data_IF_214600248620
#
_entry.id   IF_214600248620
#
_cell.length_a   1.000
_cell.length_b   1.000
_cell.length_c   1.000
_cell.angle_alpha   90.00
_cell.angle_beta   90.00
_cell.angle_gamma   90.00
#
_symmetry.space_group_name_H-M   'P 1'
#
loop_
_entity.id
_entity.type
_entity.pdbx_description
1 polymer ?
#
# COMPACT_ATOMS: atom_id res chain seq x y z
N UNK A 1 25.68 -5.33 -3.90
CA UNK A 1 24.99 -4.21 -3.42
C UNK A 1 23.94 -3.34 -3.09
N UNK A 2 22.52 -2.89 -2.83
CA UNK A 2 21.68 -2.36 -3.10
C UNK A 2 21.73 -0.95 -3.20
N UNK A 3 21.01 0.41 -3.81
CA UNK A 3 21.58 1.39 -3.93
C UNK A 3 20.23 2.11 -3.95
N UNK A 4 19.61 3.23 -2.83
CA UNK A 4 18.09 3.59 -2.74
C UNK A 4 18.57 4.92 -3.07
N UNK A 5 17.57 5.80 -4.24
CA UNK A 5 17.93 7.31 -4.54
C UNK A 5 16.17 7.60 -4.16
N UNK A 6 16.19 8.86 -2.83
CA UNK A 6 15.21 9.30 -2.91
C UNK A 6 15.07 10.49 -4.00
N UNK A 7 14.13 11.24 -4.94
CA UNK A 7 13.97 12.11 -5.45
C UNK A 7 12.89 12.65 -5.52
N UNK A 8 13.08 14.27 -5.67
CA UNK A 8 11.25 15.03 -5.59
C UNK A 8 10.93 15.35 -6.61
N UNK A 9 9.22 15.74 -6.68
CA UNK A 9 8.90 16.24 -7.88
C UNK A 9 9.42 17.90 -7.85
N UNK A 10 9.53 17.88 -9.02
CA UNK A 10 9.49 19.09 -9.99
C UNK A 10 8.51 19.45 -11.31
N UNK A 11 7.76 20.53 -11.40
CA UNK A 11 7.25 21.23 -12.47
C UNK A 11 8.46 21.54 -13.41
N UNK A 12 7.66 20.79 -14.61
CA UNK A 12 8.33 21.45 -16.11
C UNK A 12 7.29 22.48 -17.00
N UNK A 13 8.12 23.92 -16.64
CA UNK A 13 7.65 24.65 -17.40
C UNK A 13 7.50 24.49 -18.90
N UNK A 14 6.46 24.93 -19.63
CA UNK A 14 5.74 24.89 -20.63
C UNK A 14 5.65 23.57 -21.21
N UNK A 15 5.62 22.59 -20.52
CA UNK A 15 4.63 21.66 -20.82
C UNK A 15 2.85 21.80 -21.08
N UNK A 16 2.48 21.58 -22.35
CA UNK A 16 0.98 21.80 -22.76
C UNK A 16 0.06 20.66 -23.03
N UNK A 17 0.48 19.73 -22.98
CA UNK A 17 -0.23 18.39 -23.02
C UNK A 17 0.77 17.28 -22.02
N UNK A 18 0.38 16.33 -21.26
CA UNK A 18 0.27 15.47 -20.46
C UNK A 18 0.80 15.42 -19.00
N UNK A 19 1.71 14.67 -18.39
CA UNK A 19 1.79 14.97 -16.87
C UNK A 19 3.25 16.29 -16.95
N UNK A 20 2.89 17.71 -15.92
CA UNK A 20 3.71 18.28 -16.08
C UNK A 20 5.20 18.20 -15.12
N UNK A 21 4.68 16.70 -14.51
CA UNK A 21 5.84 16.51 -13.21
C UNK A 21 6.94 16.01 -13.52
N UNK A 22 8.32 16.19 -13.28
CA UNK A 22 9.40 15.63 -13.63
C UNK A 22 10.40 15.28 -12.25
N UNK A 23 11.16 14.72 -12.74
CA UNK A 23 12.49 14.33 -11.35
C UNK A 23 13.44 14.77 -11.58
N UNK A 24 14.24 15.26 -10.71
CA UNK A 24 15.54 16.03 -10.69
C UNK A 24 16.83 15.04 -11.22
N UNK A 25 17.76 15.65 -11.58
CA UNK A 25 18.74 14.56 -11.85
C UNK A 25 18.51 14.29 -13.05
N UNK A 26 17.74 14.70 -14.45
CA UNK A 26 17.45 14.42 -15.29
C UNK A 26 17.10 13.03 -15.67
N UNK A 27 17.59 12.02 -16.88
CA UNK A 27 17.04 11.30 -17.32
C UNK A 27 18.19 9.82 -17.13
N UNK A 28 19.15 9.89 -16.43
CA UNK A 28 19.75 8.82 -15.99
C UNK A 28 19.15 8.14 -15.30
N UNK A 29 18.47 8.55 -14.12
CA UNK A 29 18.23 7.67 -13.14
C UNK A 29 16.95 6.86 -13.34
N UNK A 30 16.61 7.59 -14.63
CA UNK A 30 14.76 6.83 -14.85
C UNK A 30 15.06 5.82 -16.21
N UNK A 31 16.14 5.38 -16.44
CA UNK A 31 17.13 4.53 -17.32
C UNK A 31 17.55 3.38 -16.58
N UNK A 32 18.27 3.52 -15.35
CA UNK A 32 19.06 2.75 -14.65
C UNK A 32 18.70 1.91 -13.83
N UNK A 33 17.93 2.94 -13.02
CA UNK A 33 16.65 2.32 -11.98
C UNK A 33 15.96 0.75 -12.35
N UNK A 34 16.03 -0.22 -11.48
CA UNK A 34 15.60 -1.26 -11.81
C UNK A 34 14.01 -1.26 -11.63
N UNK A 35 13.89 -0.76 -10.32
CA UNK A 35 12.57 -0.42 -9.74
C UNK A 35 12.68 1.45 -9.23
N UNK A 36 10.94 1.77 -10.00
CA UNK A 36 10.59 3.45 -9.83
C UNK A 36 9.42 3.04 -8.92
N UNK A 37 9.47 3.65 -7.52
CA UNK A 37 8.21 3.73 -6.79
C UNK A 37 7.87 5.76 -6.60
N UNK A 38 6.67 5.28 -7.03
CA UNK A 38 5.68 7.16 -6.55
C UNK A 38 5.20 7.03 -5.14
N UNK A 39 5.55 7.99 -4.82
CA UNK A 39 5.34 7.78 -3.11
C UNK A 39 4.07 8.87 -2.88
N UNK A 40 2.71 8.66 -2.96
CA UNK A 40 2.20 10.17 -2.76
C UNK A 40 0.98 10.03 -0.86
N UNK A 41 0.96 10.66 -0.52
CA UNK A 41 0.08 10.92 0.78
C UNK A 41 -1.11 11.21 0.07
N UNK A 42 -2.36 10.26 0.47
CA UNK A 42 -3.76 10.10 -0.05
C UNK A 42 -4.65 10.50 0.82
N UNK A 43 -4.15 10.54 2.28
CA UNK A 43 -4.80 10.91 3.03
C UNK A 43 -4.41 10.96 4.56
N UNK A 44 -5.35 11.60 5.64
CA UNK A 44 -4.54 11.56 7.61
C UNK A 44 -5.18 10.31 7.61
N UNK A 45 -4.51 9.61 8.82
CA UNK A 45 -5.27 8.74 9.84
C UNK A 45 -5.14 9.90 11.20
N UNK A 46 -6.57 9.40 11.50
CA UNK A 46 -7.05 10.25 12.32
C UNK A 46 -8.05 9.41 13.62
N UNK A 47 -7.24 9.69 15.12
CA UNK A 47 -8.20 8.91 16.40
C UNK A 47 -8.52 9.99 16.63
N UNK A 48 -10.26 10.49 16.74
CA UNK A 48 -11.11 11.01 17.35
C UNK A 48 -10.73 12.70 16.55
N UNK A 49 -10.14 13.66 17.48
CA UNK A 49 -10.17 14.83 16.90
C UNK A 49 -8.33 14.90 16.33
N UNK A 50 -7.43 13.80 16.83
CA UNK A 50 -5.91 14.15 16.74
C UNK A 50 -5.70 13.08 15.02
N UNK A 51 -4.84 14.01 14.69
CA UNK A 51 -3.98 13.37 13.13
C UNK A 51 -2.99 12.57 13.63
N UNK A 52 -2.82 11.05 13.59
CA UNK A 52 -2.31 10.42 14.04
C UNK A 52 -1.09 9.52 13.61
N UNK A 53 -1.52 10.29 12.06
CA UNK A 53 -0.78 9.15 10.73
C UNK A 53 -0.87 9.57 9.68
N UNK A 54 -0.53 9.50 8.23
CA UNK A 54 -1.11 9.84 6.56
C UNK A 54 -1.04 8.23 6.53
N UNK A 55 -2.45 7.82 5.36
CA UNK A 55 -2.37 7.29 4.92
C UNK A 55 -1.83 7.38 3.28
N UNK A 56 -1.02 6.60 2.84
CA UNK A 56 0.26 6.46 1.85
C UNK A 56 -0.03 5.46 1.22
N UNK A 57 -0.17 5.87 -0.19
CA UNK A 57 0.00 5.16 -1.63
C UNK A 57 1.24 4.82 -2.52
N UNK A 58 1.60 3.97 -2.75
CA UNK A 58 2.92 4.08 -3.65
C UNK A 58 2.39 2.54 -4.72
N UNK A 59 2.70 3.68 -6.04
CA UNK A 59 2.58 3.08 -7.40
C UNK A 59 3.92 2.61 -7.68
N UNK A 60 4.17 1.19 -8.64
CA UNK A 60 5.22 0.78 -8.99
C UNK A 60 5.29 1.47 -10.52
N UNK A 61 5.75 2.36 -10.52
CA UNK A 61 6.08 3.07 -11.92
C UNK A 61 6.96 2.51 -13.23
N UNK A 62 7.89 1.71 -12.22
CA UNK A 62 8.31 0.94 -13.14
C UNK A 62 9.16 -0.02 -12.28
N UNK A 63 9.29 -1.56 -13.11
CA UNK A 63 9.62 -2.40 -12.44
C UNK A 63 10.58 -3.80 -13.69
N UNK A 64 11.53 -4.07 -13.39
CA UNK A 64 12.81 -5.14 -14.21
C UNK A 64 12.26 -5.89 -13.88
N UNK A 65 12.39 -6.75 -12.57
CA UNK A 65 11.88 -8.05 -12.38
C UNK A 65 10.29 -8.79 -12.05
N UNK A 66 9.09 -8.01 -11.93
CA UNK A 66 7.89 -8.70 -12.12
C UNK A 66 6.79 -7.23 -12.93
N UNK A 67 6.02 -7.78 -12.87
CA UNK A 67 5.20 -6.75 -13.28
C UNK A 67 5.25 -5.35 -12.88
N UNK A 68 5.06 -4.61 -13.54
CA UNK A 68 5.26 -2.74 -12.75
C UNK A 68 3.35 -2.31 -12.97
N UNK A 69 3.19 -1.41 -12.55
CA UNK A 69 1.62 -0.82 -12.34
C UNK A 69 0.96 -0.95 -10.88
N UNK A 70 1.83 -1.91 -10.21
CA UNK A 70 0.69 -2.22 -8.92
C UNK A 70 0.77 -1.21 -7.96
N UNK A 71 -0.11 -1.11 -7.11
CA UNK A 71 -0.26 0.10 -6.41
C UNK A 71 -0.43 -0.81 -5.11
N UNK A 72 0.37 -0.13 -3.53
CA UNK A 72 -0.02 -0.83 -2.10
C UNK A 72 -0.43 0.54 -1.67
N UNK A 73 -1.37 0.70 -0.89
CA UNK A 73 -2.01 1.37 0.09
C UNK A 73 -1.53 1.07 1.66
N UNK A 74 -1.09 1.65 2.54
CA UNK A 74 -0.87 1.43 3.67
C UNK A 74 -0.72 2.99 4.69
N UNK A 75 -0.58 2.82 5.87
CA UNK A 75 -0.60 4.10 7.07
C UNK A 75 1.25 4.09 7.43
N UNK A 76 1.09 5.18 7.64
CA UNK A 76 2.55 5.51 8.21
C UNK A 76 2.11 6.62 9.52
N UNK A 77 2.38 5.72 10.59
CA UNK A 77 1.79 6.43 11.67
C UNK A 77 3.02 7.21 12.36
N UNK A 78 2.72 8.30 12.44
CA UNK A 78 4.15 9.34 13.53
C UNK A 78 4.68 8.57 14.46
N UNK A 79 5.91 8.93 14.63
CA UNK A 79 6.44 7.93 15.77
C UNK A 79 7.10 6.56 15.73
N UNK A 80 6.39 6.02 15.28
CA UNK A 80 6.35 4.33 14.87
C UNK A 80 6.61 3.99 13.03
N UNK A 81 6.55 4.65 12.36
CA UNK A 81 6.79 4.35 11.38
C UNK A 81 5.63 3.49 10.48
N UNK A 82 6.07 2.25 9.34
CA UNK A 82 4.96 1.41 8.82
C UNK A 82 4.24 0.61 9.30
N UNK A 83 2.49 0.95 9.30
CA UNK A 83 1.95 -0.04 10.58
C UNK A 83 1.77 -1.54 10.05
N UNK A 84 2.31 -1.96 10.30
CA UNK A 84 3.14 -3.71 9.51
C UNK A 84 1.85 -4.55 9.80
N UNK A 85 1.07 -4.16 11.18
CA UNK A 85 0.32 -4.73 11.56
C UNK A 85 -1.41 -4.48 11.09
N UNK A 86 -1.18 -3.46 10.51
CA UNK A 86 -2.49 -2.96 10.02
C UNK A 86 -2.60 -3.54 8.47
N UNK A 87 -1.25 -3.79 7.84
CA UNK A 87 -1.23 -3.91 6.55
C UNK A 87 -1.35 -5.81 6.45
N UNK A 88 -0.93 -6.36 8.05
CA UNK A 88 -1.79 -8.19 7.73
C UNK A 88 -2.95 -7.77 7.80
N UNK A 89 -3.78 -7.05 8.70
CA UNK A 89 -5.15 -7.15 8.51
C UNK A 89 -5.73 -7.26 7.36
N UNK A 90 -5.26 -6.20 6.64
CA UNK A 90 -6.26 -5.45 5.36
C UNK A 90 -5.62 -6.61 3.95
N UNK A 91 -4.40 -7.11 4.09
CA UNK A 91 -4.45 -8.19 3.20
C UNK A 91 -4.41 -9.75 3.83
N UNK A 92 -5.08 -9.76 4.90
CA UNK A 92 -5.39 -11.19 5.58
C UNK A 92 -7.34 -11.40 4.80
N UNK A 93 -7.60 -10.00 5.03
CA UNK A 93 -9.08 -9.55 4.51
C UNK A 93 -9.19 -10.34 2.99
N UNK A 94 -7.88 -9.54 2.60
CA UNK A 94 -8.05 -9.42 1.39
C UNK A 94 -8.03 -11.27 0.37
N UNK A 95 -6.70 -11.63 1.22
CA UNK A 95 -6.89 -12.88 0.88
C UNK A 95 -7.43 -14.07 1.65
N UNK A 96 -8.71 -13.62 2.33
CA UNK A 96 -10.01 -14.48 2.82
C UNK A 96 -9.27 -15.05 3.88
N UNK A 97 -7.90 -15.30 4.65
CA UNK A 97 -7.33 -15.47 5.67
C UNK A 97 -8.44 -14.97 7.11
N UNK A 98 -8.35 -14.06 6.88
CA UNK A 98 -9.20 -13.25 8.33
C UNK A 98 -11.16 -12.98 7.66
N UNK A 99 -11.69 -13.36 8.31
CA UNK A 99 -13.14 -12.94 8.49
C UNK A 99 -13.71 -11.67 8.79
N UNK A 100 -14.54 -10.68 7.79
CA UNK A 100 -14.84 -9.36 8.25
C UNK A 100 -16.21 -9.93 8.52
N UNK A 101 -16.87 -10.07 9.57
CA UNK A 101 -18.58 -9.68 9.71
C UNK A 101 -19.13 -8.29 10.15
N UNK A 102 -19.35 -7.67 9.19
CA UNK A 102 -19.43 -6.44 9.65
C UNK A 102 -18.36 -5.50 10.01
N UNK A 103 -18.25 -5.10 11.54
CA UNK A 103 -17.28 -4.17 11.98
C UNK A 103 -16.24 -5.31 12.59
N UNK A 104 -16.57 -6.58 13.28
CA UNK A 104 -16.03 -8.05 13.86
C UNK A 104 -15.12 -8.33 12.61
N UNK A 105 -13.52 -8.36 13.27
CA UNK A 105 -12.46 -9.30 12.42
C UNK A 105 -12.24 -10.28 13.23
N UNK A 106 -12.43 -12.06 12.60
CA UNK A 106 -12.40 -13.15 13.22
C UNK A 106 -10.94 -13.97 12.33
N UNK A 107 -10.52 -14.79 12.98
CA UNK A 107 -9.28 -15.40 12.64
C UNK A 107 -9.77 -16.91 12.88
N UNK A 108 -9.52 -17.75 12.15
CA UNK A 108 -9.95 -19.18 12.49
C UNK A 108 -11.04 -19.19 13.75
N UNK A 109 -12.09 -18.75 13.36
CA UNK A 109 -13.11 -19.05 14.41
C UNK A 109 -12.80 -18.07 15.82
N UNK A 110 -11.68 -17.58 16.21
CA UNK A 110 -11.27 -16.51 17.26
C UNK A 110 -11.53 -15.09 16.87
N UNK A 111 -12.35 -13.99 17.59
CA UNK A 111 -12.67 -13.37 17.56
C UNK A 111 -11.19 -12.21 17.55
N UNK A 112 -11.23 -11.65 16.93
CA UNK A 112 -9.67 -10.60 16.96
C UNK A 112 -10.27 -9.00 17.62
N UNK A 113 -11.18 -8.52 17.37
CA UNK A 113 -11.68 -7.18 17.91
C UNK A 113 -12.60 -6.98 16.92
N UNK A 114 -13.08 -5.79 17.48
CA UNK A 114 -14.52 -4.81 16.76
C UNK A 114 -13.51 -3.70 16.16
N UNK A 115 -13.18 -3.51 14.75
CA UNK A 115 -12.94 -2.43 14.12
C UNK A 115 -11.50 -2.57 14.05
N UNK A 116 -10.96 -1.82 13.03
CA UNK A 116 -9.18 -2.19 12.41
C UNK A 116 -8.42 -1.77 13.53
N UNK A 117 -8.84 -0.98 14.69
CA UNK A 117 -7.76 -0.32 15.88
C UNK A 117 -7.25 -1.55 16.26
N UNK A 118 -8.75 -1.94 16.95
CA UNK A 118 -9.19 -2.82 17.98
C UNK A 118 -8.01 -3.93 17.48
N UNK A 119 -8.01 -4.96 16.76
CA UNK A 119 -7.50 -5.39 15.91
C UNK A 119 -5.91 -5.57 15.68
N UNK A 120 -5.17 -4.50 15.38
CA UNK A 120 -3.69 -3.54 15.47
C UNK A 120 -3.72 -4.18 16.95
N UNK A 121 -4.32 -3.89 17.95
CA UNK A 121 -4.03 -4.13 19.37
C UNK A 121 -3.59 -5.19 19.93
N UNK A 122 -4.51 -6.12 19.16
CA UNK A 122 -5.26 -7.36 19.40
C UNK A 122 -3.56 -8.52 19.01
N UNK A 123 -3.17 -8.02 17.83
CA UNK A 123 -2.31 -8.68 16.68
C UNK A 123 -0.74 -8.42 17.83
N UNK A 124 -0.84 -6.70 17.62
CA UNK A 124 0.46 -6.50 18.39
C UNK A 124 0.48 -7.32 20.54
N UNK A 125 -0.80 -7.07 20.87
CA UNK A 125 -0.38 -8.42 21.82
C UNK A 125 -0.44 -9.52 21.51
N UNK A 126 -0.32 -10.12 20.51
CA UNK A 126 -0.22 -12.01 20.02
C UNK A 126 0.88 -11.88 19.05
N UNK A 127 1.62 -11.85 18.66
CA UNK A 127 2.59 -11.89 17.98
C UNK A 127 2.65 -13.29 17.20
N UNK A 128 2.17 -14.21 17.99
CA UNK A 128 2.80 -15.65 17.62
C UNK A 128 1.33 -15.59 15.98
N UNK A 129 -0.17 -15.31 16.85
CA UNK A 129 -1.05 -15.11 16.15
C UNK A 129 -0.75 -14.30 14.59
N UNK A 130 0.00 -13.04 14.97
CA UNK A 130 0.29 -12.16 13.55
C UNK A 130 0.81 -12.70 12.51
N UNK A 131 1.86 -13.84 13.52
CA UNK A 131 3.27 -14.18 12.47
C UNK A 131 2.63 -15.61 11.47
N UNK A 132 1.73 -16.59 11.80
CA UNK A 132 0.68 -17.09 11.49
C UNK A 132 -0.06 -16.58 10.59
N UNK A 133 -0.92 -15.76 11.19
CA UNK A 133 -1.29 -14.72 9.55
C UNK A 133 -0.91 -14.11 8.56
N UNK A 134 0.55 -13.73 8.90
CA UNK A 134 1.69 -12.96 7.93
C UNK A 134 2.24 -13.99 6.89
N UNK A 135 1.92 -15.78 7.62
CA UNK A 135 2.75 -16.70 6.85
C UNK A 135 1.38 -17.25 5.79
N UNK A 136 0.75 -17.10 6.02
CA UNK A 136 -0.86 -17.75 5.14
C UNK A 136 -0.84 -16.40 4.35
N UNK A 137 -0.93 -15.30 4.65
CA UNK A 137 -1.02 -14.55 3.41
C UNK A 137 0.03 -14.22 2.87
N UNK A 138 1.31 -14.99 2.72
CA UNK A 138 2.35 -14.93 2.47
C UNK A 138 2.17 -16.00 1.26
N UNK A 139 1.73 -17.35 1.84
CA UNK A 139 1.57 -18.52 0.95
C UNK A 139 0.01 -18.23 -0.28
N UNK A 140 -0.72 -17.22 0.08
CA UNK A 140 -1.48 -17.37 -0.58
C UNK A 140 -1.45 -15.99 -1.72
N UNK A 141 0.08 -15.40 -1.42
CA UNK A 141 0.47 -14.12 -2.38
C UNK A 141 0.43 -14.73 -4.03
N UNK A 142 0.36 -15.46 -4.43
CA UNK A 142 -0.11 -15.87 -5.67
C UNK A 142 -1.03 -15.54 -6.09
N UNK A 143 -2.44 -15.68 -5.18
CA UNK A 143 -3.68 -16.11 -5.53
C UNK A 143 -4.23 -14.21 -5.49
N UNK A 144 -3.63 -13.71 -3.85
CA UNK A 144 -3.39 -11.60 -3.93
C UNK A 144 -3.03 -11.48 -5.21
N UNK A 145 -2.30 -11.79 -5.69
CA UNK A 145 -1.57 -10.94 -6.84
C UNK A 145 -2.49 -11.04 -7.86
N UNK A 146 -3.12 -12.28 -8.23
CA UNK A 146 -4.33 -12.26 -9.73
C UNK A 146 -5.48 -11.49 -8.65
N UNK A 147 -5.85 -11.49 -7.66
CA UNK A 147 -6.93 -10.49 -7.00
C UNK A 147 -7.14 -8.85 -7.18
N UNK A 148 -5.10 -8.80 -6.48
CA UNK A 148 -5.02 -7.08 -7.18
C UNK A 148 -4.83 -6.72 -8.58
N UNK A 149 -4.59 -7.45 -9.47
CA UNK A 149 -4.60 -7.22 -10.81
C UNK A 149 -5.60 -6.82 -11.33
N UNK A 150 -7.26 -8.01 -10.86
CA UNK A 150 -8.06 -7.86 -11.51
C UNK A 150 -8.70 -6.77 -10.87
N UNK A 151 -8.53 -6.01 -9.71
CA UNK A 151 -9.44 -4.75 -9.05
C UNK A 151 -8.80 -3.55 -9.48
N UNK A 152 -7.24 -3.40 -9.91
CA UNK A 152 -6.79 -2.80 -10.72
C UNK A 152 -6.81 -2.41 -11.95
N UNK A 153 -7.50 -3.14 -12.75
CA UNK A 153 -7.90 -3.15 -14.07
C UNK A 153 -9.25 -2.50 -14.56
N UNK A 154 -10.40 -2.33 -13.33
CA UNK A 154 -11.31 -1.97 -13.39
C UNK A 154 -11.40 0.16 -12.70
N UNK A 155 -9.72 0.42 -11.78
CA UNK A 155 -9.64 1.42 -11.55
C UNK A 155 -8.73 2.09 -12.53
N UNK A 156 -7.75 1.46 -13.18
CA UNK A 156 -6.93 2.42 -14.01
C UNK A 156 -7.80 3.10 -15.69
N UNK A 157 -9.12 2.44 -15.28
CA UNK A 157 -10.18 2.74 -16.49
C UNK A 157 -11.22 3.99 -15.72
N UNK A 158 -11.14 4.19 -14.59
CA UNK A 158 -12.03 5.54 -14.02
C UNK A 158 -10.66 6.50 -13.75
N UNK A 159 -9.81 6.32 -13.73
CA UNK A 159 -8.67 7.40 -13.69
C UNK A 159 -7.90 7.87 -14.71
N UNK A 160 -8.05 7.37 -15.97
CA UNK A 160 -7.28 7.82 -17.16
C UNK A 160 -8.95 8.82 -17.66
N UNK A 161 -9.92 8.52 -17.47
CA UNK A 161 -11.51 8.49 -18.04
C UNK A 161 -11.54 10.30 -16.92
N UNK A 162 -11.25 10.33 -15.83
CA UNK A 162 -11.25 11.31 -14.80
C UNK A 162 -10.27 12.60 -15.50
N UNK A 163 -8.88 12.52 -16.08
CA UNK A 163 -7.71 13.06 -16.85
C UNK A 163 -8.69 14.06 -17.97
N UNK A 164 -9.39 13.11 -19.05
CA UNK A 164 -9.41 13.31 -20.26
C UNK A 164 -9.96 15.11 -20.76
#
# INVERSE_FOLDING_TARGET
TMVIFINQIRMKIGVMYGSPETTSGGNALKFYASVRLDIRRIGSVKERDEVIGNQTRVKIVKNKLAPPFKQVEFDIMYGEGVSKMGEIIDLGVKAGVVEKSGAWFSYDSQRIGQGRENAKAFLKANPDIANKIEAAVRQNAGLIAEQILAAEGEQDKDDDAEEA
#
